data_IF_231328024285
#
_entry.id   IF_231328024285
#
_cell.length_a   1.000
_cell.length_b   1.000
_cell.length_c   1.000
_cell.angle_alpha   90.00
_cell.angle_beta   90.00
_cell.angle_gamma   90.00
#
_symmetry.space_group_name_H-M   'P 1'
#
loop_
_entity.id
_entity.type
_entity.pdbx_description
1 polymer ?
#
# COMPACT_ATOMS: atom_id res chain seq x y z
N UNK A 1 -7.51 50.28 10.00
CA UNK A 1 -7.50 49.19 10.86
C UNK A 1 -8.35 47.81 9.40
N UNK A 2 -8.27 48.25 8.13
CA UNK A 2 -9.02 47.32 7.16
C UNK A 2 -8.05 46.28 6.71
N UNK A 3 -6.70 46.64 6.89
CA UNK A 3 -5.38 45.71 6.14
C UNK A 3 -5.43 44.58 7.02
N UNK A 4 -5.41 44.24 8.61
CA UNK A 4 -4.79 43.50 9.31
C UNK A 4 -5.89 41.98 9.24
N UNK A 5 -7.27 42.46 8.42
CA UNK A 5 -8.34 41.38 8.69
C UNK A 5 -8.13 40.24 6.94
N UNK A 6 -7.50 41.33 6.44
CA UNK A 6 -7.62 40.32 4.71
C UNK A 6 -5.84 39.63 5.19
N UNK A 7 -5.45 40.21 5.75
CA UNK A 7 -3.59 39.36 5.82
C UNK A 7 -4.07 38.27 7.01
N UNK A 8 -5.15 38.48 7.96
CA UNK A 8 -5.39 37.16 9.04
C UNK A 8 -6.44 36.06 8.20
N UNK A 9 -7.03 36.51 7.45
CA UNK A 9 -7.86 35.18 6.12
C UNK A 9 -6.79 34.66 5.17
N UNK A 10 -5.90 35.23 4.88
CA UNK A 10 -4.81 34.73 4.44
C UNK A 10 -4.21 33.62 5.10
N UNK A 11 -3.38 33.87 6.46
CA UNK A 11 -2.97 33.46 7.02
C UNK A 11 -3.83 31.78 7.46
N UNK A 12 -5.04 31.96 7.62
CA UNK A 12 -5.64 30.91 8.10
C UNK A 12 -6.47 30.35 6.96
N UNK A 13 -6.03 30.76 5.49
CA UNK A 13 -6.29 29.69 4.37
C UNK A 13 -5.34 29.01 4.77
N UNK A 14 -3.90 29.48 4.52
CA UNK A 14 -2.74 28.60 4.40
C UNK A 14 -2.90 27.51 5.56
N UNK A 15 -2.70 27.87 6.50
CA UNK A 15 -2.88 26.73 8.00
C UNK A 15 -3.64 26.21 7.65
N UNK A 16 -4.87 26.39 7.09
CA UNK A 16 -5.79 25.18 6.86
C UNK A 16 -5.72 24.84 5.62
N UNK A 17 -4.72 24.83 4.72
CA UNK A 17 -4.61 23.97 3.38
C UNK A 17 -3.21 23.17 3.47
N UNK A 18 -2.09 23.48 4.53
CA UNK A 18 -1.21 23.32 4.87
C UNK A 18 -1.69 21.98 5.81
N UNK A 19 -2.52 22.09 6.79
CA UNK A 19 -3.26 21.13 8.29
C UNK A 19 -3.74 20.34 6.93
N UNK A 20 -4.33 20.37 6.19
CA UNK A 20 -5.38 19.39 5.17
C UNK A 20 -4.64 18.60 4.49
N UNK A 21 -3.22 18.97 3.82
CA UNK A 21 -2.19 18.42 3.14
C UNK A 21 -1.90 17.31 3.86
N UNK A 22 -1.63 17.59 5.28
CA UNK A 22 -1.14 16.91 6.79
C UNK A 22 -1.88 15.71 6.78
N UNK A 23 -2.96 16.15 7.03
CA UNK A 23 -4.30 15.18 7.73
C UNK A 23 -4.31 14.20 6.19
N UNK A 24 -4.22 15.00 4.94
CA UNK A 24 -4.32 13.72 3.84
C UNK A 24 -3.34 12.91 3.78
N UNK A 25 -1.71 13.39 3.88
CA UNK A 25 -0.79 12.70 3.64
C UNK A 25 -0.89 11.74 4.91
N UNK A 26 -1.38 11.69 6.04
CA UNK A 26 -0.98 10.87 7.37
C UNK A 26 -2.77 10.03 7.09
N UNK A 27 -3.46 10.16 6.44
CA UNK A 27 -4.60 8.85 5.88
C UNK A 27 -4.29 8.12 4.92
N UNK A 28 -3.00 9.19 4.04
CA UNK A 28 -2.85 8.00 3.07
C UNK A 28 -1.75 6.81 3.36
N UNK A 29 -1.20 7.03 4.53
CA UNK A 29 -0.48 5.53 4.47
C UNK A 29 -1.10 5.15 6.02
N UNK A 30 -1.75 4.43 5.96
CA UNK A 30 -2.17 3.65 6.89
C UNK A 30 -1.57 2.07 7.20
N UNK A 31 -1.26 1.99 8.35
CA UNK A 31 -0.91 0.17 8.85
C UNK A 31 -2.03 0.07 8.44
N UNK A 32 -1.82 -1.00 7.80
CA UNK A 32 -3.36 -2.26 7.41
C UNK A 32 -2.86 -3.87 7.25
N UNK A 33 -3.56 -4.48 7.85
CA UNK A 33 -2.99 -6.32 7.85
C UNK A 33 -3.90 -6.55 6.67
N UNK A 34 -3.44 -7.64 5.77
CA UNK A 34 -4.45 -8.41 4.96
C UNK A 34 -4.94 -9.83 5.78
N UNK A 35 -6.60 -9.55 5.23
CA UNK A 35 -7.77 -10.18 5.98
C UNK A 35 -7.81 -11.54 5.12
N UNK A 36 -7.78 -11.46 3.74
CA UNK A 36 -7.87 -12.30 2.69
C UNK A 36 -6.75 -11.86 1.34
N UNK A 37 -6.89 -13.06 0.66
CA UNK A 37 -6.37 -13.42 -0.69
C UNK A 37 -7.40 -13.73 -1.74
N UNK A 38 -7.42 -12.83 -2.24
CA UNK A 38 -8.24 -13.37 -3.36
C UNK A 38 -7.39 -14.15 -4.95
N UNK A 39 -8.21 -14.67 -6.21
CA UNK A 39 -7.71 -15.03 -7.75
C UNK A 39 -6.88 -13.66 -7.76
N UNK A 40 -5.96 -13.98 -8.59
CA UNK A 40 -5.07 -13.29 -9.48
C UNK A 40 -4.84 -11.91 -9.32
N UNK A 41 -4.13 -12.26 -7.08
CA UNK A 41 -3.25 -11.44 -6.66
C UNK A 41 -4.42 -10.57 -6.27
N UNK A 42 -5.54 -10.70 -6.22
CA UNK A 42 -6.19 -9.42 -5.19
C UNK A 42 -6.01 -9.86 -3.63
N UNK A 43 -5.95 -8.42 -3.04
CA UNK A 43 -5.91 -8.92 -1.77
C UNK A 43 -7.22 -8.06 -0.40
N UNK A 44 -7.56 -8.65 -0.23
CA UNK A 44 -8.74 -8.17 0.67
C UNK A 44 -7.88 -7.41 2.13
N UNK A 45 -7.63 -6.17 2.38
CA UNK A 45 -7.76 -5.43 3.72
C UNK A 45 -8.92 -5.45 5.05
N UNK A 46 -7.78 -5.40 5.99
CA UNK A 46 -9.18 -5.25 7.36
C UNK A 46 -9.70 -3.95 6.96
N UNK A 47 -9.60 -2.93 6.32
CA UNK A 47 -10.13 -1.84 6.34
C UNK A 47 -11.76 -1.79 5.38
N UNK A 48 -11.48 -3.27 4.81
CA UNK A 48 -12.51 -3.10 3.86
C UNK A 48 -11.91 -2.88 2.45
N UNK A 49 -11.02 -2.67 2.13
CA UNK A 49 -10.75 -2.53 0.40
C UNK A 49 -10.21 -3.40 0.04
N UNK A 50 -10.43 -3.89 -0.90
CA UNK A 50 -9.88 -4.62 -2.68
C UNK A 50 -8.92 -3.72 -2.69
N UNK A 51 -7.73 -4.78 -3.20
CA UNK A 51 -6.33 -3.96 -3.66
C UNK A 51 -5.74 -5.24 -4.82
N UNK A 52 -5.12 -4.62 -6.05
CA UNK A 52 -4.36 -5.68 -6.58
C UNK A 52 -2.87 -5.28 -6.78
N UNK A 53 -2.31 -6.31 -6.75
CA UNK A 53 -0.28 -6.32 -6.66
C UNK A 53 -0.32 -5.51 -8.21
N UNK A 54 0.46 -4.44 -8.41
CA UNK A 54 1.03 -3.49 -9.43
C UNK A 54 2.22 -4.58 -10.19
N UNK A 55 2.06 -4.49 -11.49
CA UNK A 55 3.48 -5.12 -12.60
C UNK A 55 3.39 -6.45 -12.25
N UNK A 56 3.15 -7.27 -11.86
CA UNK A 56 2.81 -8.60 -11.40
C UNK A 56 1.60 -9.65 -11.81
N UNK A 57 1.63 -10.67 -12.93
CA UNK A 57 0.59 -11.34 -13.46
C UNK A 57 0.79 -12.84 -12.73
N UNK A 58 -0.93 -12.72 -11.45
CA UNK A 58 -0.54 -13.94 -10.93
C UNK A 58 -0.52 -15.36 -11.52
N UNK A 59 -0.15 -16.38 -11.76
CA UNK A 59 -1.25 -17.57 -12.32
C UNK A 59 -2.75 -17.47 -11.71
N UNK A 60 -3.21 -17.64 -12.86
CA UNK A 60 -4.92 -17.91 -12.59
C UNK A 60 -5.14 -19.52 -12.58
N UNK A 61 -6.38 -19.73 -11.92
CA UNK A 61 -6.75 -21.25 -11.39
C UNK A 61 -6.41 -22.37 -12.75
N UNK A 62 -5.79 -23.49 -11.81
CA UNK A 62 -5.38 -24.43 -13.83
C UNK A 62 -4.41 -23.84 -14.43
N UNK A 63 -3.57 -23.14 -14.11
CA UNK A 63 -2.41 -22.88 -14.27
C UNK A 63 -0.94 -23.41 -13.32
N UNK A 64 -0.25 -24.13 -14.08
CA UNK A 64 0.58 -24.90 -13.01
C UNK A 64 1.39 -23.60 -12.15
N UNK A 65 1.27 -24.27 -10.58
CA UNK A 65 2.08 -23.50 -9.86
C UNK A 65 0.60 -21.89 -9.06
N UNK A 66 -0.32 -22.22 -9.62
CA UNK A 66 -1.29 -21.37 -9.27
C UNK A 66 -1.75 -21.83 -7.49
N UNK A 67 -1.65 -22.68 -7.41
CA UNK A 67 -1.78 -23.20 -5.63
C UNK A 67 -0.69 -22.89 -4.66
N UNK A 68 0.47 -23.11 -5.37
CA UNK A 68 2.11 -22.73 -4.91
C UNK A 68 1.76 -21.32 -4.69
N UNK A 69 1.47 -20.81 -5.47
CA UNK A 69 1.41 -19.15 -5.10
C UNK A 69 0.15 -18.19 -4.23
N UNK A 70 -0.95 -19.14 -4.65
CA UNK A 70 -2.11 -18.59 -3.35
C UNK A 70 -1.35 -19.24 -2.02
N UNK A 71 -0.61 -20.42 -1.66
CA UNK A 71 -0.14 -20.43 -0.34
C UNK A 71 0.62 -19.74 0.23
N UNK A 72 1.63 -19.02 -1.02
CA UNK A 72 3.01 -18.60 -0.34
C UNK A 72 2.28 -17.11 0.07
N UNK A 73 1.48 -16.63 -0.65
CA UNK A 73 0.54 -15.38 -0.71
C UNK A 73 0.21 -15.14 0.76
N UNK A 74 -0.54 -16.77 1.00
CA UNK A 74 -1.30 -16.35 2.77
C UNK A 74 -0.31 -16.74 3.57
N UNK A 75 0.78 -17.65 3.44
CA UNK A 75 1.90 -17.41 4.27
C UNK A 75 2.56 -15.85 4.55
N UNK A 76 2.50 -15.11 3.35
CA UNK A 76 3.07 -13.94 3.28
C UNK A 76 2.93 -12.90 3.97
N UNK A 77 1.01 -12.67 3.57
CA UNK A 77 0.20 -11.55 4.26
C UNK A 77 -0.64 -11.89 4.71
N UNK A 78 -0.90 -12.85 5.29
CA UNK A 78 -2.39 -12.96 6.42
C UNK A 78 -1.76 -12.58 7.80
N UNK A 79 -2.94 -11.59 8.42
CA UNK A 79 -2.45 -11.46 9.94
C UNK A 79 -1.40 -10.63 9.90
N UNK A 80 -0.52 -10.16 8.27
CA UNK A 80 0.96 -9.37 8.86
C UNK A 80 0.65 -7.80 8.39
N UNK A 81 1.42 -6.91 8.84
CA UNK A 81 1.57 -5.57 8.50
C UNK A 81 2.43 -5.55 8.04
N UNK A 82 1.10 -5.36 6.45
CA UNK A 82 1.40 -4.47 5.07
C UNK A 82 1.29 -3.00 4.87
N UNK A 83 2.45 -2.64 4.06
CA UNK A 83 2.72 -1.47 3.68
C UNK A 83 2.03 -1.19 2.17
N UNK A 84 1.78 -0.19 1.90
CA UNK A 84 1.17 -0.17 0.44
C UNK A 84 1.15 1.44 -0.01
N UNK A 85 2.24 1.03 -1.16
CA UNK A 85 2.73 2.02 -2.43
C UNK A 85 1.36 2.13 -3.33
N UNK A 86 1.03 3.42 -3.60
CA UNK A 86 0.28 2.82 -4.84
C UNK A 86 1.28 2.96 -5.96
N UNK A 87 1.33 2.09 -6.88
CA UNK A 87 2.65 2.71 -8.07
C UNK A 87 1.42 3.18 -9.23
N UNK A 88 1.91 3.03 -10.42
CA UNK A 88 1.40 3.84 -11.18
C UNK A 88 -0.15 3.62 -11.92
N UNK A 89 -0.67 3.19 -12.31
CA UNK A 89 -1.87 3.24 -13.59
C UNK A 89 -2.74 2.04 -12.74
N UNK A 90 -2.21 1.29 -12.15
CA UNK A 90 -3.57 0.40 -11.60
C UNK A 90 -3.55 -0.82 -10.73
N UNK A 91 -2.37 -0.69 -9.33
CA UNK A 91 -1.99 -1.43 -7.78
C UNK A 91 -1.07 -0.57 -7.56
N UNK A 92 -0.67 -1.77 -6.54
CA UNK A 92 -0.09 -1.34 -5.22
C UNK A 92 1.40 -1.90 -5.09
N UNK A 93 1.94 -1.37 -5.00
CA UNK A 93 3.21 -2.43 -4.11
C UNK A 93 3.03 -2.97 -3.17
N UNK A 94 3.32 -4.17 -2.32
CA UNK A 94 3.15 -4.43 -1.47
C UNK A 94 4.33 -4.71 -0.85
N UNK A 95 5.07 -4.26 0.78
CA UNK A 95 5.82 -4.21 1.53
C UNK A 95 5.03 -4.82 3.03
N UNK A 96 6.16 -5.80 3.43
CA UNK A 96 6.61 -6.42 4.64
C UNK A 96 7.71 -5.87 5.45
N UNK A 97 7.43 -6.03 6.64
CA UNK A 97 8.62 -6.05 7.32
C UNK A 97 9.34 -4.13 7.86
N UNK A 98 7.75 -2.95 7.94
CA UNK A 98 8.86 -1.87 8.16
C UNK A 98 9.13 -1.96 9.62
N UNK A 99 10.72 -1.52 10.09
CA UNK A 99 11.03 -1.39 11.05
C UNK A 99 11.71 0.40 11.19
N UNK A 100 10.58 1.18 12.16
CA UNK A 100 10.79 2.76 12.29
C UNK A 100 9.65 3.81 12.73
N UNK A 101 10.60 4.59 13.54
CA UNK A 101 9.65 5.44 14.54
C UNK A 101 8.20 6.36 13.60
N UNK A 102 7.21 5.63 14.25
CA UNK A 102 6.05 6.36 13.30
C UNK A 102 5.23 7.65 13.61
N UNK A 103 6.15 8.80 13.18
CA UNK A 103 6.04 10.07 12.92
C UNK A 103 6.26 9.99 10.95
N UNK A 104 5.40 9.40 10.83
CA UNK A 104 5.26 9.74 8.89
C UNK A 104 5.93 8.33 8.27
N UNK A 105 5.85 7.52 7.76
CA UNK A 105 6.21 6.39 6.85
C UNK A 105 7.46 7.12 5.85
N UNK A 106 8.29 8.05 6.16
CA UNK A 106 9.83 8.69 5.48
C UNK A 106 10.96 7.54 6.13
N UNK A 107 10.68 7.36 7.71
CA UNK A 107 11.48 6.60 7.92
C UNK A 107 11.73 5.08 8.54
N UNK A 108 10.72 4.61 7.28
CA UNK A 108 10.09 3.05 6.84
C UNK A 108 11.59 2.17 6.44
N UNK A 109 12.33 1.48 7.22
CA UNK A 109 12.76 0.40 6.57
C UNK A 109 12.33 -0.64 5.78
N UNK A 110 11.56 -0.45 4.97
CA UNK A 110 11.08 -1.59 3.96
C UNK A 110 11.95 -3.38 3.98
N UNK A 111 11.40 -4.30 4.26
CA UNK A 111 12.36 -5.17 4.07
C UNK A 111 12.15 -5.92 2.89
N UNK A 112 10.61 -6.21 2.46
CA UNK A 112 10.57 -7.33 2.09
C UNK A 112 9.37 -6.82 0.57
N UNK A 113 9.86 -6.52 -0.68
CA UNK A 113 8.46 -6.38 -1.74
C UNK A 113 8.11 -7.40 -2.02
N UNK A 114 6.22 -7.99 -1.78
CA UNK A 114 5.71 -9.03 -1.98
C UNK A 114 5.87 -9.10 -3.20
N UNK A 115 5.82 -8.57 -4.40
CA UNK A 115 5.25 -8.54 -5.83
C UNK A 115 7.02 -9.35 -6.62
N UNK A 116 7.96 -8.59 -5.85
CA UNK A 116 9.34 -9.62 -5.98
C UNK A 116 9.47 -10.48 -5.68
N UNK A 117 9.30 -10.97 -4.77
CA UNK A 117 9.60 -11.94 -4.18
C UNK A 117 8.24 -13.48 -4.55
N UNK A 118 7.07 -12.99 -5.29
CA UNK A 118 6.55 -13.75 -6.48
C UNK A 118 7.15 -13.83 -7.20
N UNK A 119 7.27 -13.41 -7.77
CA UNK A 119 8.18 -13.24 -9.17
C UNK A 119 9.48 -14.40 -8.77
N UNK A 120 10.27 -14.16 -7.83
CA UNK A 120 11.73 -14.35 -7.44
C UNK A 120 11.06 -16.27 -7.44
N UNK A 121 9.80 -16.77 -6.41
CA UNK A 121 8.77 -17.65 -6.36
C UNK A 121 8.46 -18.81 -8.08
N UNK A 122 8.75 -17.98 -8.50
CA UNK A 122 8.08 -18.72 -9.95
C UNK A 122 6.68 -18.60 -9.59
N UNK A 123 5.71 -17.92 -8.90
CA UNK A 123 4.54 -18.21 -8.97
C UNK A 123 3.47 -16.97 -9.52
N UNK A 124 4.65 -16.03 -10.11
CA UNK A 124 3.64 -14.58 -10.43
C UNK A 124 4.94 -14.73 -11.70
N UNK A 125 4.28 -13.44 -13.01
CA UNK A 125 4.60 -13.31 -14.06
C UNK A 125 5.11 -12.00 -13.85
N UNK A 126 6.24 -10.95 -14.25
CA UNK A 126 6.43 -9.44 -14.39
C UNK A 126 5.85 -9.09 -16.06
N UNK A 127 4.61 -7.90 -15.38
CA UNK A 127 4.39 -7.45 -16.54
C UNK A 127 4.75 -6.41 -17.33
N UNK A 128 5.44 -6.51 -18.54
CA UNK A 128 6.19 -5.32 -18.99
C UNK A 128 5.39 -4.04 -19.11
#
# INVERSE_FOLDING_TARGET
MKNNRRVLLWVLGIVSFVLMMFLVAELRNRKTFVSGVGGDGQLVLSDGRTIRLEGIRIKSAGEEGYEAGMFLLNEMLINKDVYLEEGGVSGYSVWIGCTGNIFGYSGCNKRLLVNEELVRAGVAEKMR
#
